data_IF_677162744732
#
_entry.id   IF_677162744732
#
_cell.length_a   1.000
_cell.length_b   1.000
_cell.length_c   1.000
_cell.angle_alpha   90.00
_cell.angle_beta   90.00
_cell.angle_gamma   90.00
#
_symmetry.space_group_name_H-M   'P 1'
#
loop_
_entity.id
_entity.type
_entity.pdbx_description
1 polymer ?
#
# COMPACT_ATOMS: atom_id res chain seq x y z
N UNK A 1 -0.09 -33.03 78.46
CA UNK A 1 0.79 -31.84 77.75
C UNK A 1 1.84 -31.79 76.81
N UNK A 2 2.37 -31.95 75.55
CA UNK A 2 3.08 -32.70 74.65
C UNK A 2 4.10 -31.57 74.48
N UNK A 3 5.54 -31.88 73.91
CA UNK A 3 6.18 -30.71 73.32
C UNK A 3 7.00 -31.75 72.42
N UNK A 4 6.79 -30.90 71.38
CA UNK A 4 8.33 -31.07 70.12
C UNK A 4 8.68 -32.59 69.30
N UNK A 5 8.55 -32.91 68.33
CA UNK A 5 8.82 -32.28 66.94
C UNK A 5 10.23 -31.86 66.82
N UNK A 6 10.95 -32.73 65.96
CA UNK A 6 12.27 -32.00 65.49
C UNK A 6 12.26 -33.75 64.24
N UNK A 7 11.56 -32.95 63.29
CA UNK A 7 11.58 -33.12 61.95
C UNK A 7 13.43 -32.90 61.44
N UNK A 8 14.64 -33.53 61.06
CA UNK A 8 16.11 -32.67 60.37
C UNK A 8 15.03 -33.00 58.97
N UNK A 9 15.79 -31.64 58.58
CA UNK A 9 15.13 -31.78 56.77
C UNK A 9 16.76 -32.00 56.01
N UNK A 10 16.42 -32.94 54.63
CA UNK A 10 17.32 -33.07 53.99
C UNK A 10 16.63 -32.70 52.42
N UNK A 11 17.15 -31.57 52.08
CA UNK A 11 16.92 -30.81 50.87
C UNK A 11 18.03 -30.76 49.82
N UNK A 12 18.39 -31.93 49.06
CA UNK A 12 19.25 -32.09 48.28
C UNK A 12 18.95 -30.82 47.20
N UNK A 13 20.04 -29.97 46.99
CA UNK A 13 19.58 -29.04 46.22
C UNK A 13 20.82 -29.58 45.14
N UNK A 14 19.71 -29.57 43.97
CA UNK A 14 20.31 -29.82 42.49
C UNK A 14 20.96 -28.79 42.01
N UNK A 15 22.22 -28.24 41.99
CA UNK A 15 23.12 -27.81 41.15
C UNK A 15 23.18 -27.98 39.35
N UNK A 16 22.04 -27.12 39.10
CA UNK A 16 21.75 -27.29 37.59
C UNK A 16 22.91 -25.91 36.85
N UNK A 17 24.12 -25.72 36.40
CA UNK A 17 24.62 -25.00 35.55
C UNK A 17 23.70 -24.01 34.88
N UNK A 18 23.55 -22.06 35.39
CA UNK A 18 22.47 -21.47 34.55
C UNK A 18 23.37 -21.22 33.20
N UNK A 19 23.15 -21.84 32.55
CA UNK A 19 23.91 -21.32 31.20
C UNK A 19 23.24 -19.87 30.75
N UNK A 20 24.02 -19.19 31.37
CA UNK A 20 24.19 -17.67 30.47
C UNK A 20 24.18 -17.61 29.09
N UNK A 21 23.05 -17.95 28.65
CA UNK A 21 22.59 -17.54 27.14
C UNK A 21 22.90 -16.14 26.73
N UNK A 22 24.67 -15.91 26.66
CA UNK A 22 24.99 -14.37 25.89
C UNK A 22 23.73 -13.88 24.47
N UNK A 23 22.57 -13.37 24.79
CA UNK A 23 21.69 -12.70 23.88
C UNK A 23 23.26 -11.80 23.31
N UNK A 24 23.55 -12.24 22.17
CA UNK A 24 24.08 -11.91 21.32
C UNK A 24 23.21 -10.46 20.27
N UNK A 25 23.09 -9.19 21.51
CA UNK A 25 22.49 -8.06 20.75
C UNK A 25 22.72 -7.99 19.04
N UNK A 26 22.49 -8.63 18.16
CA UNK A 26 21.93 -8.81 16.58
C UNK A 26 22.03 -6.78 16.34
N UNK A 27 22.83 -6.13 16.45
CA UNK A 27 22.90 -4.58 15.78
C UNK A 27 22.15 -5.20 14.12
N UNK A 28 21.16 -4.40 14.61
CA UNK A 28 20.23 -4.61 13.41
C UNK A 28 20.56 -4.83 11.87
N UNK A 29 20.41 -6.09 11.64
CA UNK A 29 20.27 -6.59 10.14
C UNK A 29 19.55 -5.46 9.36
N UNK A 30 20.69 -4.64 8.36
CA UNK A 30 19.62 -3.96 7.58
C UNK A 30 18.79 -4.80 6.82
N UNK A 31 18.06 -5.42 6.61
CA UNK A 31 16.79 -5.69 5.81
C UNK A 31 17.15 -5.45 4.17
N UNK A 32 17.82 -6.34 3.64
CA UNK A 32 18.06 -6.10 1.97
C UNK A 32 17.69 -6.97 1.07
N UNK A 33 15.90 -7.34 1.03
CA UNK A 33 15.97 -8.44 -0.34
C UNK A 33 15.54 -7.71 -1.46
N UNK A 34 15.34 -8.58 -2.17
CA UNK A 34 14.68 -8.04 -3.56
C UNK A 34 13.46 -9.12 -3.95
N UNK A 35 12.64 -8.47 -4.87
CA UNK A 35 11.17 -9.20 -5.46
C UNK A 35 11.13 -8.29 -6.50
N UNK A 36 10.83 -8.98 -7.72
CA UNK A 36 11.34 -8.90 -8.98
C UNK A 36 12.76 -8.14 -8.65
N UNK A 37 12.94 -6.85 -9.65
CA UNK A 37 13.92 -6.00 -9.81
C UNK A 37 13.84 -4.91 -8.83
N UNK A 38 12.56 -4.65 -7.61
CA UNK A 38 13.04 -4.03 -6.62
C UNK A 38 13.48 -4.51 -5.51
N UNK A 39 14.79 -3.32 -5.17
CA UNK A 39 15.32 -3.72 -3.75
C UNK A 39 14.58 -3.61 -2.47
N UNK A 40 14.00 -4.23 -1.41
CA UNK A 40 13.23 -4.20 -0.33
C UNK A 40 14.15 -3.90 1.02
N UNK A 41 14.24 -3.10 1.45
CA UNK A 41 14.90 -2.12 3.08
C UNK A 41 14.16 -1.81 3.81
N UNK A 42 14.17 -1.68 5.52
CA UNK A 42 13.42 -1.18 6.42
C UNK A 42 13.05 0.90 5.96
N UNK A 43 12.23 0.84 6.08
CA UNK A 43 11.17 -0.08 6.67
C UNK A 43 10.34 -1.07 6.50
N UNK A 44 10.39 -1.00 4.80
CA UNK A 44 9.13 -2.52 4.48
C UNK A 44 10.21 -3.24 4.87
N UNK A 45 9.11 -4.75 5.17
CA UNK A 45 9.52 -5.87 5.44
C UNK A 45 8.31 -7.36 4.73
N UNK A 46 8.65 -8.20 4.53
CA UNK A 46 7.90 -9.13 4.34
C UNK A 46 8.50 -10.51 4.60
N UNK A 47 7.70 -11.87 4.49
CA UNK A 47 7.63 -13.03 4.79
C UNK A 47 7.01 -13.95 3.79
N UNK A 48 7.87 -14.08 2.73
CA UNK A 48 7.63 -15.13 1.83
C UNK A 48 7.28 -16.25 2.03
N UNK A 49 6.27 -16.64 2.11
CA UNK A 49 5.53 -17.99 2.28
C UNK A 49 5.58 -19.52 1.55
N UNK A 50 6.16 -18.76 0.36
CA UNK A 50 6.29 -20.13 -0.52
C UNK A 50 8.04 -19.84 -0.83
N UNK A 51 9.22 -19.43 -0.66
CA UNK A 51 10.22 -19.51 -0.45
C UNK A 51 10.92 -19.41 1.02
N UNK A 52 10.31 -19.09 1.83
CA UNK A 52 10.66 -18.87 3.38
C UNK A 52 11.69 -17.21 3.50
N UNK A 53 11.84 -16.53 2.71
CA UNK A 53 12.65 -15.41 2.22
C UNK A 53 12.15 -14.58 2.99
N UNK A 54 12.75 -14.00 4.14
CA UNK A 54 11.99 -13.07 4.87
C UNK A 54 13.27 -11.74 4.85
N UNK A 55 12.34 -10.65 5.34
CA UNK A 55 13.57 -9.45 4.61
C UNK A 55 12.89 -8.28 6.50
N UNK A 56 13.87 -8.53 7.43
CA UNK A 56 13.77 -7.78 8.78
C UNK A 56 12.95 -8.87 9.19
N UNK A 57 12.90 -7.96 11.09
CA UNK A 57 12.12 -8.59 11.86
C UNK A 57 10.65 -7.82 11.58
N UNK A 58 9.33 -8.79 12.03
CA UNK A 58 8.05 -8.17 11.82
C UNK A 58 7.95 -6.84 12.24
N UNK A 59 7.97 -5.45 11.56
CA UNK A 59 8.30 -4.31 11.80
C UNK A 59 6.61 -4.13 12.20
N UNK A 60 5.96 -3.05 11.66
CA UNK A 60 4.60 -2.32 11.59
C UNK A 60 3.79 -2.82 10.18
N UNK A 61 3.05 -3.47 10.98
CA UNK A 61 2.03 -4.70 9.84
C UNK A 61 1.76 -3.22 8.65
N UNK A 62 1.77 -1.94 8.73
CA UNK A 62 1.35 -0.72 7.97
C UNK A 62 2.67 -1.01 6.96
N UNK A 63 4.09 -1.65 6.91
CA UNK A 63 4.48 -1.59 6.23
C UNK A 63 4.84 -2.99 5.87
N UNK A 64 4.26 -4.02 6.28
CA UNK A 64 3.93 -5.15 5.26
C UNK A 64 4.08 -4.98 3.61
N UNK A 65 4.54 -5.30 3.05
CA UNK A 65 5.19 -6.30 1.89
C UNK A 65 4.48 -7.47 1.56
N UNK A 66 3.79 -7.95 0.57
CA UNK A 66 3.83 -9.17 -0.38
C UNK A 66 4.60 -9.33 -1.58
N UNK A 67 6.03 -10.09 -1.28
CA UNK A 67 6.20 -10.53 -3.45
C UNK A 67 5.16 -11.41 -3.93
N UNK A 68 4.42 -10.47 -4.92
CA UNK A 68 3.67 -11.56 -5.91
C UNK A 68 4.61 -12.32 -6.87
N UNK A 69 4.52 -13.29 -7.44
CA UNK A 69 5.20 -14.46 -8.03
C UNK A 69 6.33 -14.03 -8.44
N UNK A 70 7.10 -13.84 -7.67
CA UNK A 70 8.76 -13.22 -7.26
C UNK A 70 8.65 -11.51 -8.59
N UNK A 71 7.54 -11.23 -9.24
CA UNK A 71 7.51 -10.12 -10.23
C UNK A 71 7.60 -9.04 -9.46
N UNK A 72 6.81 -8.60 -8.51
CA UNK A 72 6.86 -6.97 -7.86
C UNK A 72 6.13 -7.24 -6.17
N UNK A 73 6.87 -6.27 -5.49
CA UNK A 73 6.42 -5.81 -4.25
C UNK A 73 4.72 -5.79 -4.22
N UNK A 74 3.92 -5.88 -3.15
CA UNK A 74 2.82 -5.29 -3.31
C UNK A 74 2.32 -5.27 -1.93
N UNK A 75 1.84 -4.08 -2.20
CA UNK A 75 1.18 -3.29 -1.16
C UNK A 75 -0.17 -3.36 -1.01
N UNK A 76 -0.73 -3.97 0.27
CA UNK A 76 -1.81 -4.31 0.02
C UNK A 76 -3.12 -3.24 0.41
N UNK A 77 -4.35 -3.42 0.13
CA UNK A 77 -5.34 -2.44 0.11
C UNK A 77 -6.12 -2.79 1.57
N UNK A 78 -6.33 -1.41 2.09
CA UNK A 78 -6.87 -1.18 3.09
C UNK A 78 -8.57 -1.69 2.96
N UNK A 79 -9.03 -1.57 2.13
CA UNK A 79 -10.44 -1.90 1.98
C UNK A 79 -10.06 -3.67 1.88
N UNK A 80 -10.87 -4.42 2.19
CA UNK A 80 -10.68 -5.91 2.36
C UNK A 80 -11.31 -6.52 0.62
N UNK A 81 -10.54 -7.36 0.72
CA UNK A 81 -10.86 -8.03 -0.65
C UNK A 81 -11.17 -6.97 -2.47
N UNK A 82 -10.28 -6.16 -1.85
CA UNK A 82 -10.18 -5.09 -3.26
C UNK A 82 -8.55 -5.12 -3.52
N UNK A 83 -8.22 -5.38 -4.42
CA UNK A 83 -6.74 -5.25 -5.15
C UNK A 83 -6.10 -4.28 -4.47
N UNK A 84 -4.78 -4.62 -4.38
CA UNK A 84 -3.94 -3.66 -3.68
C UNK A 84 -2.89 -2.69 -4.51
N UNK A 85 -1.97 -2.86 -4.41
CA UNK A 85 -0.84 -1.89 -5.38
C UNK A 85 0.37 -2.73 -5.73
N UNK A 86 0.52 -2.85 -6.79
CA UNK A 86 1.92 -3.30 -7.32
C UNK A 86 2.86 -2.28 -7.24
N UNK A 87 4.53 -2.71 -6.77
CA UNK A 87 4.94 -1.02 -6.78
C UNK A 87 6.43 -1.50 -7.67
N UNK A 88 6.31 -0.94 -8.72
CA UNK A 88 7.55 -0.70 -9.22
C UNK A 88 8.81 -0.15 -9.00
N UNK A 89 9.47 0.91 -8.24
CA UNK A 89 10.25 1.13 -7.46
C UNK A 89 9.94 2.16 -6.19
N UNK A 90 11.51 2.10 -5.41
CA UNK A 90 11.28 2.52 -4.20
C UNK A 90 12.57 3.73 -4.04
N UNK A 91 11.85 4.80 -3.64
CA UNK A 91 12.86 6.00 -3.32
C UNK A 91 12.81 6.30 -1.53
N UNK A 92 13.61 5.78 -1.23
CA UNK A 92 14.12 6.21 0.23
C UNK A 92 14.27 7.30 0.65
N UNK A 93 15.15 7.79 -0.31
CA UNK A 93 15.80 8.85 0.33
C UNK A 93 14.90 10.44 0.27
N UNK A 94 13.87 9.76 -0.81
CA UNK A 94 12.35 10.89 -0.92
C UNK A 94 11.02 10.22 -0.42
N UNK A 95 11.18 9.19 0.50
CA UNK A 95 9.82 8.50 1.13
C UNK A 95 9.04 8.24 0.09
N UNK A 96 9.06 8.07 -1.17
CA UNK A 96 8.27 7.21 -2.75
C UNK A 96 8.26 6.33 -2.78
N UNK A 97 6.71 5.81 -3.25
CA UNK A 97 6.88 4.71 -3.83
C UNK A 97 5.96 4.64 -5.36
N UNK A 98 6.65 4.26 -6.38
CA UNK A 98 5.93 4.55 -7.95
C UNK A 98 5.18 2.94 -7.60
N UNK A 99 3.81 3.42 -8.12
CA UNK A 99 2.81 2.61 -7.60
C UNK A 99 1.61 2.12 -9.18
N UNK A 100 1.34 0.69 -9.07
CA UNK A 100 0.04 0.23 -10.00
C UNK A 100 -0.75 0.53 -9.31
N UNK A 101 -2.05 0.97 -9.55
CA UNK A 101 -2.97 0.36 -8.67
C UNK A 101 -3.72 -0.93 -9.79
N UNK A 102 -3.96 -2.26 -9.08
CA UNK A 102 -3.97 -3.09 -9.44
C UNK A 102 -5.59 -3.04 -9.65
N UNK A 103 -6.21 -2.44 -9.15
CA UNK A 103 -7.55 -2.23 -9.59
C UNK A 103 -8.30 -1.57 -10.52
N UNK A 104 -7.66 -0.66 -10.94
CA UNK A 104 -7.67 0.15 -11.94
C UNK A 104 -6.93 -0.32 -13.48
N UNK A 105 -6.29 -0.95 -13.04
CA UNK A 105 -5.01 -2.25 -14.01
C UNK A 105 -6.00 -2.89 -14.76
N UNK A 106 -6.92 -3.40 -14.03
CA UNK A 106 -7.96 -3.98 -14.61
C UNK A 106 -9.53 -3.96 -15.60
N UNK A 107 -9.30 -2.62 -15.81
CA UNK A 107 -10.11 -1.80 -16.52
C UNK A 107 -9.41 -2.12 -17.88
N UNK A 108 -7.89 -2.28 -18.09
CA UNK A 108 -7.30 -2.68 -19.13
C UNK A 108 -6.80 -4.07 -20.26
N UNK A 109 -6.45 -4.51 -18.92
CA UNK A 109 -6.18 -6.75 -18.75
C UNK A 109 -7.14 -7.85 -17.68
N UNK A 110 -6.81 -8.46 -18.22
CA UNK A 110 -6.94 -9.63 -17.10
C UNK A 110 -6.23 -9.30 -15.61
N UNK A 111 -6.93 -9.21 -14.52
CA UNK A 111 -6.10 -9.31 -13.53
C UNK A 111 -5.12 -10.84 -13.58
N UNK A 112 -3.90 -10.95 -12.06
CA UNK A 112 -3.53 -11.98 -12.29
C UNK A 112 -4.50 -12.81 -11.17
N UNK A 113 -4.87 -13.80 -12.03
CA UNK A 113 -5.79 -14.78 -11.53
C UNK A 113 -6.25 -14.52 -9.73
N UNK A 114 -5.68 -14.40 -9.04
CA UNK A 114 -5.57 -14.05 -7.45
C UNK A 114 -6.77 -13.09 -7.42
N UNK A 115 -7.34 -12.30 -8.25
CA UNK A 115 -8.58 -11.60 -8.17
C UNK A 115 -9.53 -11.53 -8.70
N UNK A 116 -10.86 -11.41 -8.15
CA UNK A 116 -12.31 -11.71 -8.82
C UNK A 116 -12.35 -10.68 -9.95
N UNK A 117 -12.59 -11.02 -10.99
CA UNK A 117 -12.88 -10.72 -12.29
C UNK A 117 -13.83 -9.18 -11.99
N UNK A 118 -13.45 -8.44 -12.52
CA UNK A 118 -14.32 -7.09 -12.61
C UNK A 118 -15.03 -6.76 -11.29
N UNK A 119 -13.81 -6.85 -9.88
CA UNK A 119 -14.55 -6.23 -8.61
C UNK A 119 -14.76 -5.05 -8.74
N UNK A 120 -15.54 -4.39 -7.53
CA UNK A 120 -15.73 -2.93 -7.63
C UNK A 120 -14.32 -2.19 -7.70
N UNK A 121 -14.42 -1.04 -8.93
CA UNK A 121 -14.10 0.05 -9.32
C UNK A 121 -14.19 1.13 -8.05
N UNK A 122 -13.57 1.08 -7.31
CA UNK A 122 -13.09 2.32 -6.12
C UNK A 122 -12.32 3.66 -6.30
N UNK A 123 -12.64 4.66 -5.63
CA UNK A 123 -11.58 5.94 -5.54
C UNK A 123 -10.16 5.59 -5.31
N UNK A 124 -8.89 5.63 -6.07
CA UNK A 124 -7.65 4.85 -4.93
C UNK A 124 -7.16 5.71 -4.17
N UNK A 125 -7.42 6.58 -3.33
CA UNK A 125 -7.70 7.10 -1.96
C UNK A 125 -8.20 6.00 -1.07
N UNK A 126 -9.44 5.69 -1.03
CA UNK A 126 -9.95 4.68 -0.31
C UNK A 126 -9.23 3.78 0.01
N UNK A 127 -8.62 3.53 -0.73
CA UNK A 127 -7.81 2.00 -0.42
C UNK A 127 -6.53 2.18 -0.01
N UNK A 128 -5.80 3.36 0.58
CA UNK A 128 -5.04 3.47 1.50
C UNK A 128 -5.44 3.69 2.59
N UNK A 129 -4.22 3.22 3.79
CA UNK A 129 -4.05 3.80 4.78
C UNK A 129 -2.90 4.44 5.50
N UNK A 130 -2.98 5.07 6.35
CA UNK A 130 -1.77 5.66 7.02
C UNK A 130 -0.70 4.78 7.21
N UNK A 131 0.39 4.50 7.06
CA UNK A 131 1.08 6.06 6.81
C UNK A 131 1.23 6.49 5.39
N UNK A 132 0.11 6.09 4.36
CA UNK A 132 0.45 6.23 3.11
C UNK A 132 -0.32 7.47 2.50
N UNK A 133 -0.40 7.93 1.63
CA UNK A 133 -0.60 9.44 0.90
C UNK A 133 -0.23 9.23 -0.40
N UNK A 134 -1.16 9.66 -1.83
CA UNK A 134 -1.32 10.33 -2.82
C UNK A 134 -0.18 11.68 -2.45
N UNK A 135 1.13 11.56 -3.77
CA UNK A 135 1.72 12.22 -3.54
C UNK A 135 1.40 13.41 -4.63
N UNK A 136 1.89 14.67 -4.26
CA UNK A 136 1.28 16.12 -4.60
C UNK A 136 1.89 16.29 -5.65
N UNK A 137 2.40 15.67 -6.41
CA UNK A 137 3.21 15.63 -8.13
C UNK A 137 1.99 14.58 -8.92
N UNK A 138 1.23 14.14 -8.20
CA UNK A 138 0.25 13.39 -9.33
C UNK A 138 -0.98 14.28 -9.40
N UNK A 139 -1.03 13.93 -10.34
CA UNK A 139 -2.42 14.59 -11.36
C UNK A 139 -3.73 13.38 -11.19
N UNK A 140 -4.75 13.66 -11.51
CA UNK A 140 -5.76 13.08 -11.40
C UNK A 140 -6.40 12.57 -12.92
N UNK A 141 -6.41 11.42 -12.81
CA UNK A 141 -7.47 10.81 -13.94
C UNK A 141 -8.98 10.82 -13.61
N UNK A 142 -10.04 10.95 -14.03
CA UNK A 142 -11.42 11.09 -13.64
C UNK A 142 -12.00 10.19 -14.73
N UNK A 143 -12.58 8.89 -14.15
CA UNK A 143 -13.58 8.05 -15.27
C UNK A 143 -14.84 8.42 -14.79
N UNK A 144 -15.78 8.59 -15.24
CA UNK A 144 -17.39 9.12 -15.50
C UNK A 144 -17.94 8.50 -16.19
N UNK A 145 -18.67 7.81 -15.56
CA UNK A 145 -20.08 6.71 -15.82
C UNK A 145 -21.35 7.75 -15.47
N UNK A 146 -21.72 7.95 -16.73
CA UNK A 146 -22.63 8.75 -17.24
C UNK A 146 -24.36 8.46 -17.38
N UNK A 147 -24.76 9.20 -17.05
CA UNK A 147 -26.31 8.91 -17.64
C UNK A 147 -26.90 9.49 -19.39
N UNK A 148 -27.22 8.71 -20.09
CA UNK A 148 -27.43 8.80 -21.47
C UNK A 148 -27.92 10.27 -21.71
N UNK A 149 -28.36 11.16 -20.75
CA UNK A 149 -28.96 12.44 -20.73
C UNK A 149 -27.79 13.11 -20.41
N UNK A 150 -27.07 12.90 -19.71
CA UNK A 150 -25.64 13.71 -19.53
C UNK A 150 -24.67 13.33 -20.56
N UNK A 151 -24.61 12.20 -20.72
CA UNK A 151 -23.37 11.94 -22.11
C UNK A 151 -23.49 12.60 -23.19
N UNK A 152 -24.98 12.88 -23.85
CA UNK A 152 -25.87 13.58 -24.53
C UNK A 152 -24.97 15.04 -24.51
N UNK A 153 -25.12 15.75 -23.52
CA UNK A 153 -24.60 16.63 -23.22
C UNK A 153 -23.22 17.42 -23.04
N UNK A 154 -22.32 16.16 -22.76
CA UNK A 154 -20.64 16.75 -22.43
C UNK A 154 -19.64 15.91 -23.57
N UNK A 155 -20.43 15.83 -25.15
CA UNK A 155 -19.84 15.07 -26.27
C UNK A 155 -18.63 15.58 -26.60
N UNK A 156 -18.32 16.76 -26.70
CA UNK A 156 -17.06 17.51 -26.93
C UNK A 156 -16.63 18.14 -25.58
N UNK A 157 -16.39 17.84 -24.30
CA UNK A 157 -15.52 18.40 -23.18
C UNK A 157 -14.84 17.37 -22.49
N UNK A 158 -15.32 15.80 -22.72
CA UNK A 158 -14.72 15.10 -22.19
C UNK A 158 -14.44 13.76 -23.32
N UNK A 159 -13.21 13.61 -23.00
CA UNK A 159 -12.98 11.64 -24.23
C UNK A 159 -14.18 10.60 -23.75
N UNK A 160 -14.52 10.21 -24.59
CA UNK A 160 -15.32 8.66 -24.54
C UNK A 160 -13.72 7.42 -24.49
N UNK A 161 -14.07 6.96 -23.22
CA UNK A 161 -13.16 5.46 -23.24
C UNK A 161 -13.77 4.48 -24.35
N UNK A 162 -12.54 4.25 -25.17
CA UNK A 162 -12.99 3.33 -26.22
C UNK A 162 -12.80 2.00 -25.67
N UNK A 163 -12.02 1.79 -24.91
CA UNK A 163 -11.77 0.20 -24.42
C UNK A 163 -11.60 0.42 -23.11
N UNK A 164 -12.44 -0.38 -21.86
CA UNK A 164 -12.40 -0.31 -20.87
C UNK A 164 -12.96 -1.60 -20.59
N UNK A 165 -12.71 -2.63 -19.78
CA UNK A 165 -13.40 -4.25 -19.06
C UNK A 165 -14.05 -3.64 -17.78
N UNK A 166 -14.90 -4.55 -17.30
CA UNK A 166 -15.70 -3.63 -16.37
C UNK A 166 -16.50 -2.77 -16.55
N UNK A 167 -16.77 -2.07 -17.23
CA UNK A 167 -17.88 -0.94 -17.12
C UNK A 167 -18.28 -0.73 -18.68
N UNK A 168 -19.44 -0.30 -18.61
CA UNK A 168 -20.40 -0.20 -19.95
C UNK A 168 -19.57 0.97 -20.79
N UNK A 169 -18.70 0.82 -21.66
CA UNK A 169 -17.90 2.31 -22.23
C UNK A 169 -19.16 3.25 -23.03
N UNK A 170 -20.07 2.83 -23.20
CA UNK A 170 -20.91 3.59 -24.14
C UNK A 170 -21.46 5.08 -23.30
N UNK A 171 -21.25 4.81 -22.28
CA UNK A 171 -21.40 6.00 -20.89
C UNK A 171 -20.20 6.31 -20.35
N UNK A 172 -19.36 5.73 -20.68
CA UNK A 172 -17.76 5.98 -19.62
C UNK A 172 -17.17 7.16 -20.73
N UNK A 173 -16.68 8.22 -19.91
CA UNK A 173 -16.05 9.31 -19.69
C UNK A 173 -14.43 9.24 -19.34
N UNK A 174 -13.64 9.97 -20.02
CA UNK A 174 -12.17 9.66 -19.52
C UNK A 174 -11.45 11.40 -19.11
N UNK A 175 -11.46 12.15 -18.32
CA UNK A 175 -10.75 13.62 -17.68
C UNK A 175 -9.60 13.26 -17.54
N UNK A 176 -8.47 14.06 -17.59
CA UNK A 176 -7.23 13.84 -17.17
C UNK A 176 -6.39 14.84 -17.09
N UNK A 177 -5.32 15.45 -15.90
CA UNK A 177 -4.68 16.14 -15.76
C UNK A 177 -5.34 17.46 -14.79
N UNK A 178 -6.12 16.96 -13.76
CA UNK A 178 -6.80 17.43 -13.20
C UNK A 178 -5.76 17.50 -11.70
N UNK A 179 -5.66 18.76 -11.67
CA UNK A 179 -4.54 18.63 -9.91
C UNK A 179 -5.30 18.10 -8.86
N UNK A 180 -4.71 17.46 -7.69
CA UNK A 180 -4.77 16.68 -7.17
C UNK A 180 -5.94 17.08 -6.07
N UNK A 181 -7.10 16.80 -5.36
CA UNK A 181 -7.34 17.36 -4.41
C UNK A 181 -6.96 16.73 -3.19
N UNK A 182 -6.33 17.27 -2.15
CA UNK A 182 -5.39 16.99 -0.62
C UNK A 182 -6.67 16.72 -0.11
N UNK A 183 -7.99 16.84 -0.01
CA UNK A 183 -8.76 16.60 0.53
C UNK A 183 -9.38 15.80 0.68
N UNK A 184 -9.42 15.13 -0.35
CA UNK A 184 -10.48 13.56 -0.91
C UNK A 184 -11.60 13.67 -0.85
N UNK A 185 -12.44 14.92 -0.94
CA UNK A 185 -13.53 15.35 -0.82
C UNK A 185 -14.27 14.89 -2.33
N UNK A 186 -13.58 15.25 -3.25
CA UNK A 186 -14.00 15.04 -4.64
C UNK A 186 -15.18 16.23 -5.29
N UNK A 187 -15.47 16.60 -4.65
CA UNK A 187 -16.69 17.51 -4.66
C UNK A 187 -16.46 18.52 -6.13
N UNK A 188 -15.56 19.24 -6.50
CA UNK A 188 -14.87 19.57 -7.21
C UNK A 188 -14.78 18.99 -8.93
N UNK A 189 -15.32 17.43 -9.03
CA UNK A 189 -15.39 16.45 -9.54
C UNK A 189 -16.36 16.69 -9.86
N UNK A 190 -17.45 16.58 -9.00
CA UNK A 190 -19.04 16.37 -9.03
C UNK A 190 -19.31 16.83 -10.72
N UNK A 191 -20.10 15.74 -11.74
CA UNK A 191 -20.78 16.43 -12.55
C UNK A 191 -22.27 15.99 -12.76
N UNK A 192 -23.17 16.38 -12.86
CA UNK A 192 -24.39 16.27 -13.01
C UNK A 192 -24.50 15.22 -13.92
N UNK A 193 -25.57 14.12 -13.19
CA UNK A 193 -25.77 12.84 -13.76
C UNK A 193 -24.80 11.88 -14.22
N UNK A 194 -23.72 11.77 -13.61
CA UNK A 194 -22.21 11.08 -14.01
C UNK A 194 -21.81 11.17 -11.94
N UNK A 195 -21.14 9.47 -12.05
CA UNK A 195 -20.62 9.28 -11.35
C UNK A 195 -18.62 9.00 -11.19
N UNK A 196 -18.05 9.67 -10.68
CA UNK A 196 -16.68 9.81 -11.35
C UNK A 196 -16.12 8.66 -9.98
N UNK A 197 -15.04 7.72 -11.04
CA UNK A 197 -14.09 7.02 -10.48
C UNK A 197 -12.60 7.37 -10.34
N UNK A 198 -12.26 8.13 -9.16
CA UNK A 198 -10.74 8.74 -9.09
C UNK A 198 -9.62 7.95 -8.92
N UNK A 199 -8.49 8.07 -10.16
CA UNK A 199 -7.51 7.55 -9.83
C UNK A 199 -5.88 8.61 -9.85
N UNK A 200 -4.92 8.92 -8.97
CA UNK A 200 -3.55 8.94 -9.32
C UNK A 200 -2.88 8.85 -10.40
N UNK A 201 -2.31 9.60 -11.28
CA UNK A 201 -1.56 9.33 -12.24
C UNK A 201 -0.30 10.62 -11.91
N UNK A 202 1.16 10.04 -12.64
CA UNK A 202 2.21 10.72 -13.02
C UNK A 202 1.71 11.70 -13.86
N UNK A 203 1.83 12.81 -13.85
CA UNK A 203 1.52 13.98 -15.21
C UNK A 203 2.64 13.74 -16.31
N UNK A 204 2.51 14.25 -17.18
CA UNK A 204 3.95 14.21 -18.15
C UNK A 204 4.19 15.36 -18.28
N UNK A 205 5.64 15.33 -18.36
CA UNK A 205 6.78 16.23 -18.03
C UNK A 205 6.26 17.30 -18.98
N UNK A 206 5.68 17.30 -20.32
CA UNK A 206 4.98 18.50 -20.76
C UNK A 206 4.06 19.43 -19.65
N UNK A 207 3.59 18.70 -18.50
CA UNK A 207 2.38 19.43 -18.67
C UNK A 207 0.69 19.11 -18.92
N UNK A 208 0.71 18.98 -19.75
CA UNK A 208 -0.56 18.78 -20.48
C UNK A 208 -0.34 16.66 -20.37
N UNK A 209 -1.37 16.41 -19.65
CA UNK A 209 -1.60 14.84 -19.38
C UNK A 209 -3.04 14.98 -20.53
N UNK A 210 -3.07 14.07 -21.28
CA UNK A 210 -4.26 13.50 -22.34
C UNK A 210 -4.65 12.73 -21.92
N UNK A 211 -5.98 12.71 -22.24
CA UNK A 211 -7.59 12.00 -21.36
C UNK A 211 -7.01 10.82 -22.95
N UNK A 212 -6.73 10.79 -23.60
CA UNK A 212 -6.95 9.83 -24.69
C UNK A 212 -5.78 8.82 -24.53
N UNK A 213 -4.52 9.11 -23.59
CA UNK A 213 -3.68 8.15 -23.55
C UNK A 213 -3.93 7.19 -21.99
N UNK A 214 -5.17 7.48 -21.93
CA UNK A 214 -5.51 7.46 -20.44
C UNK A 214 -5.29 5.81 -20.23
N UNK A 215 -4.79 4.76 -21.01
CA UNK A 215 -4.68 3.76 -21.29
C UNK A 215 -3.02 3.56 -20.21
N UNK A 216 -2.14 4.16 -21.22
CA UNK A 216 -0.73 4.46 -21.00
C UNK A 216 -0.66 5.45 -19.42
N UNK A 217 -1.53 6.39 -18.90
CA UNK A 217 -1.30 6.48 -17.39
C UNK A 217 -1.71 6.05 -16.45
N UNK A 218 -2.81 4.74 -16.55
CA UNK A 218 -3.17 3.39 -15.42
C UNK A 218 -2.17 2.90 -15.68
N UNK A 219 -1.41 2.33 -16.62
CA UNK A 219 -0.05 1.36 -16.43
C UNK A 219 1.51 1.89 -16.35
N UNK A 220 1.63 3.45 -16.39
CA UNK A 220 2.85 3.85 -15.71
C UNK A 220 2.39 4.53 -14.45
N UNK A 221 0.90 4.80 -13.86
CA UNK A 221 0.75 4.79 -12.64
C UNK A 221 1.13 6.01 -11.98
N UNK A 222 1.56 5.38 -10.37
CA UNK A 222 1.62 7.14 -9.59
C UNK A 222 2.12 7.08 -8.29
N UNK A 223 3.09 8.31 -7.81
CA UNK A 223 3.72 8.35 -6.73
C UNK A 223 3.02 8.16 -5.50
N UNK A 224 2.84 7.21 -4.69
CA UNK A 224 3.08 7.40 -3.43
C UNK A 224 4.03 7.81 -2.29
N UNK A 225 3.52 8.64 -1.39
CA UNK A 225 4.60 8.84 -0.05
C UNK A 225 4.21 8.63 1.13
N UNK A 226 5.00 8.38 2.24
CA UNK A 226 5.29 8.07 3.41
C UNK A 226 5.41 8.50 4.65
N UNK A 227 4.72 8.80 5.57
CA UNK A 227 5.51 9.12 6.90
C UNK A 227 6.05 8.35 8.07
N UNK A 228 7.11 8.65 8.36
CA UNK A 228 7.50 8.02 9.60
C UNK A 228 6.89 7.52 10.26
N UNK A 229 6.87 6.19 10.73
CA UNK A 229 6.08 5.67 12.05
C UNK A 229 6.46 6.34 13.30
N UNK A 230 5.53 7.17 13.91
CA UNK A 230 5.84 7.80 15.32
C UNK A 230 7.40 6.70 16.01
N UNK A 231 8.41 7.18 16.09
CA UNK A 231 8.83 6.43 17.36
C UNK A 231 8.12 6.32 18.37
N UNK A 232 8.35 5.08 18.85
CA UNK A 232 7.62 4.53 20.18
C UNK A 232 8.46 5.87 21.34
N UNK A 233 7.87 6.21 21.82
CA UNK A 233 8.47 7.10 22.89
C UNK A 233 9.94 6.22 24.17
N UNK A 234 10.68 6.52 23.40
CA UNK A 234 11.71 6.23 24.68
C UNK A 234 11.31 6.53 26.31
N UNK A 235 10.46 5.08 26.53
CA UNK A 235 10.32 5.12 28.14
C UNK A 235 11.81 5.10 28.92
N UNK A 236 12.46 6.52 29.30
CA UNK A 236 13.66 6.82 30.21
C UNK A 236 12.95 5.98 31.37
N UNK A 237 13.36 4.29 31.60
CA UNK A 237 13.19 4.30 33.30
C UNK A 237 14.64 4.75 33.65
N UNK A 238 14.18 5.85 34.59
CA UNK A 238 15.17 6.39 35.73
C UNK A 238 14.83 5.39 36.60
N UNK A 239 16.03 4.78 36.46
CA UNK A 239 16.15 3.59 37.78
C UNK A 239 16.53 4.90 38.96
N UNK A 240 15.56 5.05 39.77
CA UNK A 240 15.96 5.40 40.95
C UNK A 240 16.37 4.62 42.01
N UNK A 241 18.24 4.03 42.73
CA UNK A 241 18.73 3.24 43.11
C UNK A 241 18.81 4.12 44.45
N UNK A 242 17.97 3.29 45.46
CA UNK A 242 17.91 3.42 47.08
C UNK A 242 19.61 2.98 47.92
#
# INVERSE_FOLDING_TARGET
MAPSSWFLTLIWVWWLPLVLVEAQEQQGEVCSAKCGDVRISNPFWFTDLETGRSCGPPGSPDFQLTCLNNSYPFLPSSVRFTPGFAILNISYGKRSLHVIDLGKLQLLHDPPKIFNHCAPIWNTSVKLAPPFKIGPVNLELILYNCTAAAAARRGNELVLAKTMRCVNTSNTFVRAGVPHDPTGKYSSYALEGCTPIVLPVLGLPSGETNASQYEELIKDGFLLTWDEAPRPARKFTRQIIF
#
